data_IF_777719774263
#
_entry.id   IF_777719774263
#
_cell.length_a   1.000
_cell.length_b   1.000
_cell.length_c   1.000
_cell.angle_alpha   90.00
_cell.angle_beta   90.00
_cell.angle_gamma   90.00
#
_symmetry.space_group_name_H-M   'P 1'
#
loop_
_entity.id
_entity.type
_entity.pdbx_description
1 polymer ?
#
# COMPACT_ATOMS: atom_id res chain seq x y z
N UNK A 1 -9.71 -20.35 -13.39
CA UNK A 1 -8.61 -19.52 -13.93
C UNK A 1 -8.62 -18.22 -13.75
N UNK A 2 -7.99 -17.64 -13.50
CA UNK A 2 -7.94 -15.63 -13.20
C UNK A 2 -9.07 -15.37 -12.90
N UNK A 3 -8.94 -15.30 -11.33
CA UNK A 3 -10.21 -13.89 -10.68
C UNK A 3 -8.63 -12.88 -10.88
N UNK A 4 -9.20 -12.49 -11.63
CA UNK A 4 -8.28 -10.53 -12.24
C UNK A 4 -9.09 -9.72 -11.65
N UNK A 5 -9.47 -9.83 -10.49
CA UNK A 5 -9.89 -8.51 -9.64
C UNK A 5 -9.00 -7.60 -8.69
N UNK A 6 -7.92 -7.31 -9.73
CA UNK A 6 -7.21 -6.12 -9.64
C UNK A 6 -7.08 -5.46 -11.07
N UNK A 7 -8.27 -4.66 -11.41
CA UNK A 7 -8.12 -4.04 -12.86
C UNK A 7 -8.49 -2.51 -12.00
N UNK A 8 -7.99 -1.77 -11.52
CA UNK A 8 -7.12 -0.24 -11.34
C UNK A 8 -7.78 0.99 -11.20
N UNK A 9 -7.23 2.21 -10.70
CA UNK A 9 -6.65 3.10 -11.71
C UNK A 9 -5.36 3.38 -12.34
N UNK A 10 -4.42 3.39 -13.05
CA UNK A 10 -5.00 3.51 -13.98
C UNK A 10 -3.87 2.49 -15.00
N UNK A 11 -4.28 1.61 -15.56
CA UNK A 11 -2.78 0.35 -16.38
C UNK A 11 -1.97 0.26 -17.23
N UNK A 12 -0.83 -0.15 -17.39
CA UNK A 12 -0.31 -1.64 -17.14
C UNK A 12 0.97 -1.81 -17.02
N UNK A 13 1.60 -3.24 -16.42
CA UNK A 13 2.27 -3.69 -16.65
C UNK A 13 2.27 -5.36 -16.71
N UNK A 14 3.12 -6.28 -17.51
CA UNK A 14 2.54 -7.63 -18.24
C UNK A 14 3.38 -8.63 -17.17
N UNK A 15 4.36 -8.46 -16.45
CA UNK A 15 5.41 -8.77 -16.30
C UNK A 15 6.11 -8.64 -14.26
N UNK A 16 5.40 -7.91 -13.74
CA UNK A 16 6.23 -8.25 -11.97
C UNK A 16 4.95 -8.47 -11.15
N UNK A 17 5.46 -8.42 -10.09
CA UNK A 17 4.46 -9.60 -8.91
C UNK A 17 4.47 -8.38 -7.93
N UNK A 18 2.78 -8.15 -7.80
CA UNK A 18 2.50 -6.65 -6.99
C UNK A 18 3.15 -6.67 -5.44
N UNK A 19 2.73 -5.38 -5.57
CA UNK A 19 3.00 -4.85 -3.34
C UNK A 19 1.56 -4.97 -3.71
N UNK A 20 0.77 -5.56 -2.41
CA UNK A 20 0.04 -5.57 -1.84
C UNK A 20 -0.25 -4.78 -0.61
N UNK A 21 -1.48 -3.68 -0.29
CA UNK A 21 -1.58 -2.88 0.58
C UNK A 21 -2.46 -2.40 1.19
N UNK A 22 -3.33 -3.44 1.93
CA UNK A 22 -4.29 -3.29 3.19
C UNK A 22 -4.43 -2.93 4.38
N UNK A 23 -5.79 -2.12 4.93
CA UNK A 23 -6.38 -2.10 5.78
C UNK A 23 -6.36 -3.33 7.04
N UNK A 24 -6.28 -3.95 7.77
CA UNK A 24 -6.12 -4.92 8.84
C UNK A 24 -6.55 -4.63 9.96
N UNK A 25 -7.65 -5.48 10.93
CA UNK A 25 -7.71 -5.42 11.84
C UNK A 25 -6.48 -5.93 13.34
N UNK A 26 -6.53 -5.46 14.49
CA UNK A 26 -5.19 -5.82 15.19
C UNK A 26 -4.96 -6.86 15.27
N UNK A 27 -6.32 -7.65 15.66
CA UNK A 27 -6.35 -9.08 16.03
C UNK A 27 -6.19 -10.34 14.64
N UNK A 28 -6.19 -9.94 13.59
CA UNK A 28 -6.44 -10.61 12.15
C UNK A 28 -4.79 -11.29 12.18
N UNK A 29 -4.53 -12.69 12.80
CA UNK A 29 -3.65 -12.84 11.19
C UNK A 29 -4.42 -13.03 10.11
N UNK A 30 -4.11 -11.83 9.62
CA UNK A 30 -4.40 -12.14 7.73
C UNK A 30 -3.38 -12.90 6.77
N UNK A 31 -3.71 -13.78 6.37
CA UNK A 31 -3.63 -14.71 5.47
C UNK A 31 -3.62 -14.00 4.51
N UNK A 32 -2.59 -13.77 3.48
CA UNK A 32 -2.90 -13.08 1.68
C UNK A 32 -3.66 -13.93 0.94
N UNK A 33 -4.58 -14.62 1.34
CA UNK A 33 -5.77 -15.44 0.71
C UNK A 33 -7.10 -14.73 1.11
N UNK A 34 -6.65 -13.85 2.30
CA UNK A 34 -7.95 -13.53 2.80
C UNK A 34 -8.03 -11.97 2.04
N UNK A 35 -7.06 -11.22 2.10
CA UNK A 35 -7.13 -9.86 1.58
C UNK A 35 -7.00 -10.13 -0.23
N UNK A 36 -6.37 -11.39 -0.20
CA UNK A 36 -6.46 -11.26 -2.26
C UNK A 36 -8.23 -11.45 -2.79
N UNK A 37 -8.95 -11.94 -1.68
CA UNK A 37 -10.51 -12.12 -1.81
C UNK A 37 -11.23 -10.43 -1.62
N UNK A 38 -10.85 -9.63 -1.54
CA UNK A 38 -11.26 -8.22 -1.12
C UNK A 38 -10.62 -7.52 -1.66
N UNK A 39 -10.70 -7.02 -2.90
CA UNK A 39 -10.65 -6.18 -4.01
C UNK A 39 -10.48 -4.91 -3.86
N UNK A 40 -12.02 -4.41 -3.18
CA UNK A 40 -12.04 -3.49 -2.96
C UNK A 40 -11.21 -2.51 -1.87
N UNK A 41 -10.29 -3.57 -0.71
CA UNK A 41 -10.33 -3.06 0.29
C UNK A 41 -8.95 -2.91 0.19
N UNK A 42 -8.16 -3.55 -0.73
CA UNK A 42 -6.31 -3.78 -1.31
C UNK A 42 -6.22 -2.69 -2.05
N UNK A 43 -4.95 -1.88 -1.83
CA UNK A 43 -4.53 -1.16 -3.06
C UNK A 43 -3.43 -1.99 -3.87
N UNK A 44 -3.14 -2.71 -5.12
CA UNK A 44 -2.15 -3.07 -5.53
C UNK A 44 -1.15 -2.20 -6.31
N UNK A 45 0.09 -2.01 -6.09
CA UNK A 45 1.03 -1.24 -7.05
C UNK A 45 2.02 -2.23 -7.73
N UNK A 46 2.63 -2.12 -8.79
CA UNK A 46 3.52 -2.76 -9.21
C UNK A 46 5.37 -2.54 -8.34
N UNK A 47 5.83 -3.22 -8.20
CA UNK A 47 6.60 -4.05 -6.91
C UNK A 47 7.98 -2.33 -7.45
N UNK A 48 8.15 -2.16 -9.00
CA UNK A 48 8.87 -0.65 -9.35
C UNK A 48 8.17 0.09 -9.20
N UNK A 49 6.92 0.49 -8.40
CA UNK A 49 6.23 1.76 -8.70
C UNK A 49 6.37 1.67 -6.93
N UNK A 50 6.32 0.67 -5.81
CA UNK A 50 6.04 0.62 -4.84
C UNK A 50 7.25 1.16 -4.28
N UNK A 51 8.63 0.97 -4.88
CA UNK A 51 9.73 0.84 -4.58
C UNK A 51 10.39 2.60 -4.96
N UNK A 52 9.63 2.74 -6.21
CA UNK A 52 10.12 4.58 -6.07
C UNK A 52 9.32 5.11 -4.77
N UNK A 53 8.18 4.73 -4.72
CA UNK A 53 7.52 5.80 -3.38
C UNK A 53 8.65 5.07 -1.95
N UNK A 54 9.02 3.93 -2.04
CA UNK A 54 9.80 3.58 -0.77
C UNK A 54 10.73 4.55 -0.52
N UNK A 55 11.35 4.37 -1.54
CA UNK A 55 12.72 5.45 -1.50
C UNK A 55 12.92 6.68 -1.09
N UNK A 56 11.34 7.18 -0.97
CA UNK A 56 11.20 8.53 -1.13
C UNK A 56 10.89 9.16 0.61
N UNK A 57 10.33 7.69 1.46
CA UNK A 57 9.45 7.40 2.57
C UNK A 57 9.98 6.37 3.31
N UNK A 58 9.23 6.18 4.50
CA UNK A 58 9.22 5.53 5.30
C UNK A 58 9.84 4.04 4.96
N UNK A 59 8.88 3.48 4.29
CA UNK A 59 8.74 2.81 3.54
C UNK A 59 9.73 1.52 2.93
N UNK A 60 11.24 2.37 2.76
CA UNK A 60 12.38 1.84 2.19
C UNK A 60 13.00 0.54 3.50
N UNK A 61 12.39 0.99 4.73
CA UNK A 61 13.00 -0.38 5.39
C UNK A 61 12.32 -1.57 5.28
N UNK A 62 11.06 -1.51 4.66
CA UNK A 62 9.82 -2.43 4.40
C UNK A 62 10.64 -3.63 4.09
N UNK A 63 11.06 -4.85 3.74
CA UNK A 63 11.25 -5.91 3.13
C UNK A 63 9.93 -6.29 2.24
N UNK A 64 10.11 -6.38 1.37
CA UNK A 64 9.08 -6.38 0.21
C UNK A 64 8.56 -8.21 -0.07
N UNK A 65 9.67 -8.98 0.58
CA UNK A 65 9.31 -10.17 0.66
C UNK A 65 8.67 -10.75 1.31
N UNK A 66 8.32 -9.95 2.75
CA UNK A 66 7.61 -10.30 4.14
C UNK A 66 6.78 -9.28 4.43
N UNK A 67 5.76 -9.78 4.94
CA UNK A 67 4.61 -9.24 5.61
C UNK A 67 4.98 -7.90 7.07
N UNK A 68 4.87 -7.01 6.46
CA UNK A 68 4.82 -5.81 7.55
C UNK A 68 3.75 -5.14 7.66
N UNK A 69 3.72 -5.03 9.13
CA UNK A 69 2.42 -4.11 9.40
C UNK A 69 2.35 -2.49 10.39
N UNK A 70 2.18 -1.60 9.83
CA UNK A 70 2.23 -0.80 10.14
C UNK A 70 1.42 -0.06 10.81
N UNK A 71 1.76 0.64 11.99
CA UNK A 71 0.74 0.99 13.37
C UNK A 71 0.44 2.22 13.12
N UNK A 72 -0.51 2.55 13.87
CA UNK A 72 -1.47 4.02 13.81
C UNK A 72 -0.28 5.18 13.75
N UNK A 73 1.02 5.54 14.39
CA UNK A 73 2.16 5.91 14.59
C UNK A 73 2.83 5.95 13.25
N UNK A 74 3.31 4.78 12.74
CA UNK A 74 3.86 4.43 11.50
C UNK A 74 2.84 5.06 10.73
N UNK A 75 2.17 4.51 10.48
CA UNK A 75 1.26 5.36 9.58
C UNK A 75 0.60 7.16 9.40
N UNK A 76 1.03 7.48 10.60
CA UNK A 76 0.62 8.80 10.58
C UNK A 76 2.13 9.75 9.66
N UNK A 77 3.46 9.04 9.91
CA UNK A 77 4.60 9.47 9.70
C UNK A 77 4.55 9.33 8.07
N UNK A 78 3.88 8.14 7.19
CA UNK A 78 3.77 7.72 6.08
C UNK A 78 2.85 8.67 5.48
N UNK A 79 1.97 9.05 6.00
CA UNK A 79 0.99 9.85 5.46
C UNK A 79 1.54 11.47 5.29
N UNK A 80 2.18 11.94 6.45
CA UNK A 80 3.05 13.53 5.71
C UNK A 80 4.04 13.53 4.82
N UNK A 81 5.09 12.12 4.62
CA UNK A 81 6.05 12.13 3.79
C UNK A 81 5.34 11.74 2.45
N UNK A 82 3.71 11.06 2.42
CA UNK A 82 3.08 10.92 1.45
C UNK A 82 2.81 12.69 0.55
N UNK A 83 1.96 13.01 1.30
CA UNK A 83 1.54 14.64 1.30
C UNK A 83 2.38 15.35 0.19
N UNK A 84 4.12 15.11 1.12
CA UNK A 84 5.27 15.83 0.34
C UNK A 84 4.87 15.27 -0.97
N UNK A 85 5.67 13.56 -1.25
CA UNK A 85 5.82 13.08 -2.35
C UNK A 85 4.74 13.84 -3.56
N UNK A 86 3.46 13.17 -3.10
CA UNK A 86 2.15 13.74 -3.90
C UNK A 86 2.64 15.35 -4.87
N UNK A 87 2.99 16.16 -4.11
CA UNK A 87 3.14 17.71 -4.26
C UNK A 87 4.36 17.90 -4.93
N UNK A 88 5.11 16.63 -5.06
CA UNK A 88 6.39 16.98 -5.30
C UNK A 88 6.97 16.03 -6.93
N UNK A 89 6.15 15.15 -6.97
CA UNK A 89 6.65 13.84 -8.01
C UNK A 89 6.05 14.66 -9.18
N UNK A 90 6.99 14.18 -10.36
CA UNK A 90 7.05 14.95 -11.32
C UNK A 90 6.29 14.00 -12.63
N UNK A 91 6.37 12.34 -12.09
CA UNK A 91 5.66 11.48 -12.60
C UNK A 91 4.02 11.20 -11.70
N UNK A 92 3.41 10.99 -13.41
CA UNK A 92 1.84 11.18 -12.85
C UNK A 92 1.59 9.65 -12.11
N UNK A 93 2.10 8.66 -12.24
CA UNK A 93 1.48 7.25 -11.49
C UNK A 93 2.23 7.01 -10.22
N UNK A 94 3.38 7.82 -9.88
CA UNK A 94 3.74 8.46 -8.65
C UNK A 94 3.26 9.19 -7.76
N UNK A 95 2.34 10.11 -8.34
CA UNK A 95 1.78 11.19 -7.90
C UNK A 95 0.75 10.73 -7.34
N UNK A 96 -0.48 9.53 -8.27
CA UNK A 96 -1.29 8.70 -8.32
C UNK A 96 -1.46 8.26 -6.99
N UNK A 97 -0.17 6.89 -7.38
CA UNK A 97 0.21 5.96 -6.57
C UNK A 97 0.20 6.46 -4.48
N UNK A 98 1.16 7.40 -4.47
CA UNK A 98 1.16 8.63 -3.35
C UNK A 98 0.08 8.55 -2.71
N UNK A 99 -1.03 9.46 -3.50
CA UNK A 99 -2.38 9.91 -3.02
C UNK A 99 -2.99 8.63 -2.30
N UNK A 100 -3.39 7.65 -3.69
CA UNK A 100 -3.49 6.34 -2.86
C UNK A 100 -3.21 6.14 -1.67
N UNK A 101 -1.63 5.77 -1.66
CA UNK A 101 -1.91 5.21 -0.32
C UNK A 101 -1.52 6.04 0.74
N UNK A 102 -1.59 7.26 0.48
CA UNK A 102 -2.24 7.93 1.78
C UNK A 102 -3.08 7.70 2.06
N UNK A 103 -4.64 7.88 1.69
CA UNK A 103 -5.70 7.27 1.79
C UNK A 103 -5.78 5.89 2.37
N UNK A 104 -5.10 5.11 2.45
CA UNK A 104 -5.24 3.99 2.81
C UNK A 104 -4.09 4.19 4.43
N UNK A 105 -3.33 5.08 4.51
CA UNK A 105 -2.28 5.12 5.68
C UNK A 105 -3.47 6.06 6.69
N UNK A 106 -4.01 7.10 5.67
CA UNK A 106 -5.12 8.05 6.64
C UNK A 106 -6.35 7.06 7.16
N UNK A 107 -6.76 6.07 6.83
CA UNK A 107 -7.75 5.59 7.33
C UNK A 107 -7.57 4.99 8.43
N UNK A 108 -6.17 4.33 8.58
CA UNK A 108 -5.31 3.87 10.02
C UNK A 108 -5.28 4.69 11.23
N UNK A 109 -4.66 5.82 11.03
CA UNK A 109 -4.67 6.86 11.44
C UNK A 109 -5.85 7.13 12.50
N UNK A 110 -7.00 7.70 11.57
CA UNK A 110 -8.76 7.95 12.25
C UNK A 110 -8.88 6.78 12.64
N UNK A 111 -8.69 5.43 12.47
CA UNK A 111 -9.07 4.16 13.24
C UNK A 111 -8.41 3.66 14.05
N UNK A 112 -7.41 4.52 14.81
CA UNK A 112 -6.29 4.49 15.96
C UNK A 112 -6.93 3.33 16.87
N UNK A 113 -5.58 2.10 16.82
CA UNK A 113 -5.77 1.47 17.41
C UNK A 113 -6.63 -0.24 16.85
N UNK A 114 -7.60 0.25 16.10
CA UNK A 114 -8.20 -0.74 15.83
C UNK A 114 -7.76 -1.50 14.51
N UNK A 115 -6.67 -1.04 13.85
CA UNK A 115 -6.71 -1.60 12.54
C UNK A 115 -5.38 -0.88 12.46
N UNK A 116 -4.32 -1.83 11.28
CA UNK A 116 -2.89 -1.81 11.11
C UNK A 116 -2.94 -1.69 9.19
N UNK A 117 -2.19 -1.18 9.01
CA UNK A 117 -1.97 -1.39 7.71
C UNK A 117 -0.50 -2.45 7.08
N UNK A 118 -1.37 -2.84 6.85
CA UNK A 118 -0.58 -4.55 6.19
C UNK A 118 0.46 -4.46 4.79
N UNK A 119 1.42 -4.24 4.57
CA UNK A 119 2.14 -4.77 3.04
C UNK A 119 2.67 -5.73 3.11
N UNK A 120 3.14 -5.95 1.96
CA UNK A 120 3.01 -7.42 1.36
C UNK A 120 3.27 -7.51 -0.35
N UNK A 121 4.56 -8.20 -0.23
CA UNK A 121 4.99 -7.65 -1.93
C UNK A 121 4.92 -9.33 -1.90
N UNK A 122 5.45 -9.53 -3.04
CA UNK A 122 5.00 -10.89 -3.58
C UNK A 122 5.42 -12.38 -3.24
#
# INVERSE_FOLDING_TARGET
MNDDRFRVAGHKYEYEEPVAIAEVGVAAKVTWADAANSPEQTLWLPESLFLAIAQSTSLRHIDIYSQTLLDASDCATLEQELITLEAKASDQDVQLAAKLLREKAHAVVTKRGRTNLLVEGP
#
